data_IF_845250263887
#
_entry.id   IF_845250263887
#
_cell.length_a   1.000
_cell.length_b   1.000
_cell.length_c   1.000
_cell.angle_alpha   90.00
_cell.angle_beta   90.00
_cell.angle_gamma   90.00
#
_symmetry.space_group_name_H-M   'P 1'
#
loop_
_entity.id
_entity.type
_entity.pdbx_description
1 polymer ?
#
# COMPACT_ATOMS: atom_id res chain seq x y z
N UNK A 1 -18.62 5.02 11.80
CA UNK A 1 -18.97 3.92 11.13
C UNK A 1 -18.81 4.30 9.83
N UNK A 2 -19.91 4.90 9.36
CA UNK A 2 -19.60 5.55 7.59
C UNK A 2 -18.56 5.84 6.84
N UNK A 3 -17.58 6.59 7.98
CA UNK A 3 -15.84 6.32 7.44
C UNK A 3 -14.93 6.03 7.10
N UNK A 4 -15.43 4.17 7.89
CA UNK A 4 -14.61 2.94 8.22
C UNK A 4 -14.32 2.30 6.72
N UNK A 5 -15.77 2.20 6.53
CA UNK A 5 -15.86 1.81 4.80
C UNK A 5 -15.33 3.21 3.75
N UNK A 6 -14.91 4.13 3.99
CA UNK A 6 -14.89 4.75 2.90
C UNK A 6 -13.25 4.82 2.84
N UNK A 7 -12.13 4.50 3.79
CA UNK A 7 -10.88 3.82 3.61
C UNK A 7 -10.32 3.43 1.91
N UNK A 8 -11.48 2.29 1.64
CA UNK A 8 -11.45 1.68 0.79
C UNK A 8 -11.04 2.73 -0.67
N UNK A 9 -12.37 3.69 -0.77
CA UNK A 9 -12.59 4.00 -2.15
C UNK A 9 -11.43 5.48 -1.74
N UNK A 10 -11.10 6.32 -0.43
CA UNK A 10 -10.18 7.32 -0.33
C UNK A 10 -8.54 6.75 -0.13
N UNK A 11 -8.33 5.59 -0.43
CA UNK A 11 -7.54 4.98 -0.31
C UNK A 11 -6.63 5.18 -2.02
N UNK A 12 -7.71 4.81 -3.41
CA UNK A 12 -7.58 5.10 -4.66
C UNK A 12 -7.22 6.46 -4.85
N UNK A 13 -7.84 7.35 -4.22
CA UNK A 13 -7.26 9.02 -4.23
C UNK A 13 -6.37 9.56 -3.81
N UNK A 14 -6.37 9.02 -2.53
CA UNK A 14 -5.05 9.07 -1.71
C UNK A 14 -3.77 8.62 -2.53
N UNK A 15 -3.72 7.26 -2.94
CA UNK A 15 -2.66 6.74 -3.86
C UNK A 15 -2.46 7.44 -5.56
N UNK A 16 -3.77 7.95 -6.24
CA UNK A 16 -3.54 8.82 -7.16
C UNK A 16 -2.93 10.24 -7.17
N UNK A 17 -3.08 10.68 -5.99
CA UNK A 17 -2.73 12.23 -5.63
C UNK A 17 -1.23 12.61 -4.93
N UNK A 18 -0.90 11.75 -3.92
CA UNK A 18 0.66 11.68 -3.62
C UNK A 18 1.57 11.83 -4.17
N UNK A 19 1.88 12.91 -4.50
CA UNK A 19 2.95 14.14 -5.29
C UNK A 19 4.61 13.43 -4.17
N UNK A 20 5.13 12.23 -3.69
CA UNK A 20 6.69 12.28 -3.71
C UNK A 20 7.38 12.95 -4.22
N UNK A 21 8.32 14.03 -4.04
CA UNK A 21 9.10 14.26 -5.35
C UNK A 21 10.25 12.96 -5.26
N UNK A 22 10.71 12.80 -6.91
CA UNK A 22 11.00 11.42 -7.45
C UNK A 22 12.65 11.61 -6.93
N UNK A 23 13.47 10.74 -6.17
CA UNK A 23 14.38 10.72 -5.74
C UNK A 23 15.65 10.25 -6.25
N UNK A 24 16.41 10.76 -6.72
CA UNK A 24 17.18 10.30 -8.20
C UNK A 24 18.21 9.25 -7.53
N UNK A 25 17.67 8.41 -7.26
CA UNK A 25 18.29 7.03 -5.97
C UNK A 25 18.23 6.07 -6.80
N UNK A 26 19.42 5.41 -6.62
CA UNK A 26 19.70 4.03 -7.12
C UNK A 26 18.34 2.80 -6.52
N UNK A 27 18.25 3.29 -5.31
CA UNK A 27 17.34 2.52 -4.93
C UNK A 27 15.77 2.26 -5.36
N UNK A 28 15.61 3.65 -5.44
CA UNK A 28 13.78 4.12 -5.95
C UNK A 28 14.11 3.16 -7.49
N UNK A 29 15.04 3.37 -8.11
CA UNK A 29 14.94 2.96 -9.51
C UNK A 29 15.09 1.66 -9.46
N UNK A 30 15.87 0.59 -8.47
CA UNK A 30 15.65 -1.05 -8.48
C UNK A 30 14.94 -1.73 -8.03
N UNK A 31 13.60 -0.39 -7.06
CA UNK A 31 12.24 -1.09 -6.57
C UNK A 31 11.51 -0.76 -7.59
N UNK A 32 11.47 0.18 -7.71
CA UNK A 32 10.29 0.36 -9.13
C UNK A 32 10.60 -0.93 -10.15
N UNK A 33 11.78 -0.87 -10.72
CA UNK A 33 12.33 -2.28 -11.83
C UNK A 33 11.72 -3.16 -10.67
N UNK A 34 11.65 -3.70 -9.84
CA UNK A 34 11.60 -5.09 -9.47
C UNK A 34 9.78 -5.15 -9.00
N UNK A 35 9.20 -3.79 -8.89
CA UNK A 35 7.52 -3.66 -8.83
C UNK A 35 6.89 -4.13 -9.97
N UNK A 36 7.65 -3.48 -10.91
CA UNK A 36 7.50 -3.62 -12.76
C UNK A 36 7.51 -5.37 -12.84
N UNK A 37 8.56 -5.80 -12.64
CA UNK A 37 9.06 -6.87 -13.07
C UNK A 37 7.52 -7.80 -12.13
N UNK A 38 7.39 -7.48 -11.26
CA UNK A 38 6.49 -8.22 -10.09
C UNK A 38 5.03 -8.42 -10.51
N UNK A 39 5.09 -6.73 -10.90
CA UNK A 39 3.50 -6.81 -11.93
C UNK A 39 3.27 -7.34 -12.86
N UNK A 40 4.47 -7.32 -14.06
CA UNK A 40 4.05 -8.43 -15.50
C UNK A 40 4.35 -9.90 -15.50
N UNK A 41 4.70 -10.58 -14.12
CA UNK A 41 5.12 -11.70 -13.85
C UNK A 41 3.57 -12.64 -13.51
N UNK A 42 3.24 -11.55 -12.66
CA UNK A 42 1.47 -11.58 -11.98
C UNK A 42 0.88 -11.87 -13.31
N UNK A 43 0.71 -10.87 -13.92
CA UNK A 43 0.14 -10.72 -15.33
C UNK A 43 0.03 -11.98 -16.19
N UNK A 44 1.40 -12.92 -16.32
CA UNK A 44 1.51 -13.70 -17.30
C UNK A 44 1.06 -15.04 -17.07
N UNK A 45 0.55 -15.32 -18.26
CA UNK A 45 -0.33 -16.59 -18.02
C UNK A 45 -0.15 -17.66 -17.31
N UNK A 46 1.22 -18.34 -16.95
CA UNK A 46 1.77 -18.91 -16.37
C UNK A 46 1.46 -18.75 -14.98
N UNK A 47 1.70 -17.85 -14.60
CA UNK A 47 1.72 -17.19 -12.89
C UNK A 47 -0.26 -17.74 -12.84
N UNK A 48 -1.01 -16.70 -13.88
CA UNK A 48 -2.65 -17.32 -13.96
C UNK A 48 -2.84 -18.60 -13.82
N UNK A 49 -2.46 -19.30 -14.88
CA UNK A 49 -2.41 -21.15 -14.35
C UNK A 49 -1.97 -21.61 -12.62
N UNK A 50 -0.57 -21.22 -12.72
CA UNK A 50 -0.51 -21.78 -11.08
C UNK A 50 -1.68 -21.43 -9.90
N UNK A 51 -1.95 -19.57 -10.04
CA UNK A 51 -2.70 -19.41 -9.17
C UNK A 51 -4.15 -20.14 -9.08
N UNK A 52 -4.50 -20.25 -10.43
CA UNK A 52 -6.02 -21.33 -10.95
C UNK A 52 -5.95 -22.55 -10.39
N UNK A 53 -4.47 -23.46 -10.56
CA UNK A 53 -4.12 -24.61 -10.23
C UNK A 53 -4.62 -24.79 -8.64
N UNK A 54 -4.30 -23.65 -7.60
CA UNK A 54 -4.16 -23.42 -6.05
C UNK A 54 -6.04 -23.50 -5.98
N UNK A 55 -6.21 -22.93 -6.37
CA UNK A 55 -7.77 -22.66 -6.34
C UNK A 55 -9.09 -23.89 -6.61
N UNK A 56 -8.95 -24.45 -7.97
CA UNK A 56 -9.06 -25.46 -7.85
C UNK A 56 -9.12 -26.70 -7.56
N UNK A 57 -7.53 -27.24 -6.92
CA UNK A 57 -7.31 -27.37 -5.82
C UNK A 57 -7.96 -27.35 -4.63
N UNK A 58 -8.53 -26.44 -4.04
CA UNK A 58 -9.14 -26.10 -3.21
C UNK A 58 -10.84 -27.05 -3.18
N UNK A 59 -11.62 -26.55 -4.90
CA UNK A 59 -12.44 -26.72 -4.82
C UNK A 59 -12.08 -28.23 -5.12
N UNK A 60 -11.50 -28.99 -5.23
CA UNK A 60 -11.39 -30.42 -5.47
C UNK A 60 -11.56 -31.17 -4.17
N UNK A 61 -11.63 -30.43 -3.19
CA UNK A 61 -11.74 -30.99 -1.75
C UNK A 61 -12.93 -30.67 -1.31
N UNK A 62 -14.21 -30.46 -1.55
CA UNK A 62 -15.64 -30.23 -1.61
C UNK A 62 -16.29 -31.71 -1.95
N UNK A 63 -17.04 -32.51 -1.15
CA UNK A 63 -17.05 -33.31 -0.86
C UNK A 63 -18.56 -33.60 -2.07
N UNK A 64 -19.22 -32.34 -1.85
CA UNK A 64 -20.10 -32.90 -2.79
C UNK A 64 -19.79 -32.33 -4.55
N UNK A 65 -19.87 -33.19 -5.82
CA UNK A 65 -19.32 -33.09 -6.47
C UNK A 65 -20.32 -31.91 -7.45
N UNK A 66 -21.38 -31.35 -7.49
CA UNK A 66 -22.27 -30.59 -8.51
C UNK A 66 -21.40 -29.05 -7.80
N UNK A 67 -21.27 -29.34 -6.48
CA UNK A 67 -20.61 -27.81 -5.70
C UNK A 67 -19.18 -27.78 -6.14
N UNK A 68 -18.44 -29.11 -5.95
CA UNK A 68 -17.10 -28.77 -7.13
C UNK A 68 -16.97 -28.24 -8.19
N UNK A 69 -17.75 -28.89 -9.18
CA UNK A 69 -18.06 -28.85 -10.46
C UNK A 69 -18.18 -26.81 -10.59
N UNK A 70 -19.30 -26.64 -9.48
CA UNK A 70 -19.16 -25.19 -9.43
C UNK A 70 -18.79 -24.48 -9.02
N UNK A 71 -17.99 -24.53 -8.45
CA UNK A 71 -16.15 -23.94 -7.91
C UNK A 71 -15.45 -23.76 -9.12
N UNK A 72 -15.18 -24.80 -9.64
CA UNK A 72 -13.83 -24.63 -10.85
C UNK A 72 -14.59 -23.81 -11.62
N UNK A 73 -16.17 -23.72 -12.11
CA UNK A 73 -16.52 -23.03 -13.31
C UNK A 73 -15.94 -21.29 -12.86
N UNK A 74 -16.29 -20.66 -11.89
CA UNK A 74 -16.27 -19.94 -10.88
C UNK A 74 -14.74 -19.69 -10.74
N UNK A 75 -13.82 -20.36 -10.55
CA UNK A 75 -12.65 -20.13 -10.42
C UNK A 75 -11.90 -19.72 -11.85
N UNK A 76 -12.26 -20.60 -13.41
CA UNK A 76 -11.73 -20.68 -14.22
C UNK A 76 -12.63 -18.57 -14.55
N UNK A 77 -13.52 -18.51 -14.28
CA UNK A 77 -14.14 -16.92 -14.73
C UNK A 77 -13.55 -15.93 -13.95
N UNK A 78 -13.65 -16.00 -12.68
CA UNK A 78 -12.33 -15.05 -11.90
C UNK A 78 -11.19 -14.87 -11.97
N UNK A 79 -10.49 -16.25 -12.18
CA UNK A 79 -8.91 -15.44 -12.06
C UNK A 79 -8.35 -14.64 -12.64
N UNK A 80 -8.49 -14.68 -13.80
CA UNK A 80 -8.04 -13.57 -14.75
C UNK A 80 -8.58 -12.01 -14.34
N UNK A 81 -9.61 -12.03 -13.74
CA UNK A 81 -10.00 -10.83 -13.74
C UNK A 81 -9.59 -10.10 -11.85
N UNK A 82 -8.99 -11.54 -10.91
CA UNK A 82 -8.47 -11.39 -9.64
C UNK A 82 -7.21 -10.96 -9.96
N UNK A 83 -6.37 -11.66 -11.24
CA UNK A 83 -5.12 -11.01 -11.16
C UNK A 83 -4.54 -9.76 -11.69
N UNK A 84 -5.69 -9.45 -12.92
CA UNK A 84 -5.32 -7.70 -13.37
C UNK A 84 -6.04 -7.11 -12.33
N UNK A 85 -6.77 -7.01 -11.54
CA UNK A 85 -7.12 -6.68 -10.41
C UNK A 85 -5.74 -6.39 -9.15
N UNK A 86 -5.25 -7.57 -9.09
CA UNK A 86 -4.51 -7.25 -8.18
C UNK A 86 -3.11 -6.46 -8.75
N UNK A 87 -2.71 -6.76 -10.09
CA UNK A 87 -1.82 -5.92 -11.27
C UNK A 87 -2.01 -4.23 -10.78
N UNK A 88 -3.24 -3.95 -11.30
CA UNK A 88 -3.51 -2.99 -11.24
C UNK A 88 -3.43 -1.95 -10.40
N UNK A 89 -3.38 -2.99 -8.77
CA UNK A 89 -2.97 -2.10 -7.70
C UNK A 89 -1.36 -2.28 -7.09
N UNK A 90 -0.56 -2.26 -8.01
CA UNK A 90 0.64 -2.84 -7.48
C UNK A 90 1.43 -1.61 -8.69
N UNK A 91 1.11 -0.28 -8.57
CA UNK A 91 1.91 0.56 -9.05
C UNK A 91 3.17 0.61 -8.19
N UNK A 92 4.35 0.30 -9.26
CA UNK A 92 5.38 0.39 -8.58
C UNK A 92 6.01 1.74 -7.47
N UNK A 93 5.83 2.82 -8.03
CA UNK A 93 6.24 4.30 -7.09
C UNK A 93 5.27 3.85 -5.42
N UNK A 94 4.22 3.57 -5.95
CA UNK A 94 3.34 3.60 -4.40
C UNK A 94 4.19 2.31 -4.05
N UNK A 95 3.77 1.46 -4.54
CA UNK A 95 4.90 0.00 -3.42
C UNK A 95 6.17 0.20 -2.72
N UNK A 96 7.05 1.06 -3.68
CA UNK A 96 7.95 1.11 -3.16
C UNK A 96 8.13 2.88 -2.10
N UNK A 97 7.59 3.42 -2.11
CA UNK A 97 6.95 4.63 -1.38
C UNK A 97 6.59 3.80 0.06
N UNK A 98 5.72 3.00 0.27
CA UNK A 98 5.35 2.43 1.49
C UNK A 98 6.37 1.69 2.11
N UNK A 99 7.29 1.13 1.26
CA UNK A 99 8.01 -0.09 1.26
C UNK A 99 9.47 0.85 2.02
N UNK A 100 9.44 2.16 2.34
CA UNK A 100 10.59 2.79 2.24
C UNK A 100 11.87 2.57 1.21
N UNK A 101 11.19 2.45 0.59
CA UNK A 101 12.39 2.80 -0.80
C UNK A 101 12.65 3.54 -1.89
N UNK A 102 11.40 4.40 -1.90
CA UNK A 102 11.39 5.95 -2.69
C UNK A 102 10.91 6.94 -1.80
N UNK A 103 11.79 7.86 -0.90
CA UNK A 103 11.59 9.24 -0.42
C UNK A 103 12.95 9.85 -0.83
N UNK A 104 12.36 11.64 -0.79
CA UNK A 104 12.84 12.70 -1.14
C UNK A 104 13.81 13.21 -0.64
N UNK A 105 14.36 12.11 -0.01
CA UNK A 105 15.60 12.94 1.46
C UNK A 105 16.52 12.02 1.59
N UNK A 106 17.65 12.14 0.93
CA UNK A 106 18.94 11.36 1.55
C UNK A 106 19.48 12.20 2.40
N UNK A 107 18.85 12.01 3.44
CA UNK A 107 19.84 12.18 5.32
C UNK A 107 18.90 11.15 6.13
N UNK A 108 20.03 10.92 7.05
CA UNK A 108 19.67 10.02 7.80
C UNK A 108 19.02 10.69 8.95
N UNK A 109 19.05 12.23 8.87
CA UNK A 109 17.83 12.49 9.72
C UNK A 109 16.34 12.75 9.63
N UNK A 110 16.38 12.63 8.17
CA UNK A 110 14.97 11.84 8.59
C UNK A 110 13.94 10.78 8.62
N UNK A 111 14.99 10.17 8.36
CA UNK A 111 14.61 8.52 8.84
C UNK A 111 14.17 8.42 10.61
N UNK A 112 14.35 10.15 11.27
CA UNK A 112 14.11 10.26 12.79
C UNK A 112 12.47 10.62 13.01
N UNK A 113 12.12 11.62 11.80
CA UNK A 113 10.82 11.62 11.31
C UNK A 113 10.09 10.91 11.59
N UNK A 114 9.96 9.66 11.10
CA UNK A 114 8.85 8.10 10.85
C UNK A 114 9.58 7.66 11.80
N UNK A 115 10.47 7.63 12.82
CA UNK A 115 10.44 6.52 13.99
C UNK A 115 9.88 7.80 14.96
N UNK A 116 10.00 8.88 14.66
CA UNK A 116 8.61 9.71 16.09
C UNK A 116 7.71 9.79 15.92
N UNK A 117 7.06 10.16 14.63
CA UNK A 117 5.61 9.48 14.04
C UNK A 117 5.11 8.62 14.27
N UNK A 118 6.30 7.38 14.51
CA UNK A 118 5.68 6.30 14.78
C UNK A 118 5.63 5.91 16.47
N UNK A 119 6.71 6.55 17.07
CA UNK A 119 6.10 6.55 18.94
C UNK A 119 5.45 7.16 18.74
N UNK A 120 5.06 8.80 18.24
CA UNK A 120 3.50 9.69 18.55
C UNK A 120 2.31 8.55 18.61
N UNK A 121 2.48 7.81 17.10
CA UNK A 121 1.15 7.16 16.88
C UNK A 121 1.00 5.73 18.14
N UNK A 122 2.49 4.88 18.67
CA UNK A 122 2.14 4.10 19.11
C UNK A 122 1.43 4.51 20.75
N UNK A 123 1.79 5.81 20.79
CA UNK A 123 1.60 6.35 22.51
C UNK A 123 -0.05 7.04 22.11
N UNK A 124 -0.51 7.32 20.78
CA UNK A 124 -1.89 7.64 20.82
C UNK A 124 -2.83 6.27 20.65
N UNK A 125 -3.71 5.90 21.56
CA UNK A 125 -4.62 4.66 21.36
C UNK A 125 -5.57 5.62 20.92
N UNK A 126 -5.84 6.04 19.82
CA UNK A 126 -7.67 6.07 18.86
C UNK A 126 -8.37 5.12 19.35
N UNK A 127 -8.96 5.47 20.27
CA UNK A 127 -10.27 4.32 20.71
C UNK A 127 -11.28 4.43 19.95
N UNK A 128 -11.62 5.88 19.31
CA UNK A 128 -13.06 6.11 18.37
C UNK A 128 -12.67 6.92 17.30
N UNK A 129 -13.31 7.26 16.28
CA UNK A 129 -13.17 7.71 14.82
C UNK A 129 -13.41 9.17 15.07
N UNK A 130 -13.62 10.24 16.57
CA UNK A 130 -13.10 11.41 16.64
C UNK A 130 -11.87 11.66 17.27
N UNK A 131 -11.46 10.39 17.95
CA UNK A 131 -10.04 10.56 18.51
C UNK A 131 -8.96 10.34 17.24
N UNK A 132 -9.52 9.83 15.99
CA UNK A 132 -8.52 9.76 15.14
C UNK A 132 -8.08 11.27 14.22
N UNK A 133 -9.50 11.32 14.00
CA UNK A 133 -10.02 12.57 13.28
C UNK A 133 -9.38 13.89 14.06
N UNK A 134 -9.40 14.01 15.19
CA UNK A 134 -8.60 15.18 16.06
C UNK A 134 -7.37 15.08 15.49
N UNK A 135 -6.35 13.92 15.86
CA UNK A 135 -5.26 13.74 15.49
C UNK A 135 -4.75 13.86 14.10
N UNK A 136 -5.53 13.59 13.30
CA UNK A 136 -5.24 13.93 11.99
C UNK A 136 -5.55 15.18 11.36
N UNK A 137 -6.36 16.29 12.38
CA UNK A 137 -6.53 17.83 12.01
C UNK A 137 -5.41 18.23 12.71
N UNK A 138 -4.72 17.94 13.75
CA UNK A 138 -4.01 18.05 14.60
C UNK A 138 -2.76 18.26 13.90
N UNK A 139 -2.33 16.90 13.24
CA UNK A 139 -0.85 17.12 12.66
C UNK A 139 -0.95 17.58 11.06
N UNK A 140 -2.22 17.53 10.55
CA UNK A 140 -2.60 18.42 8.71
C UNK A 140 -2.08 19.66 9.19
N UNK A 141 -2.80 20.35 10.39
CA UNK A 141 -2.61 21.66 10.60
C UNK A 141 -1.35 22.23 11.05
N UNK A 142 -0.68 21.50 11.77
CA UNK A 142 1.01 21.44 12.08
C UNK A 142 1.83 21.53 10.62
N UNK A 143 1.57 20.01 10.07
CA UNK A 143 2.17 21.11 8.91
C UNK A 143 1.62 21.28 8.04
N UNK A 144 0.99 22.38 7.92
CA UNK A 144 0.30 23.49 6.90
C UNK A 144 1.23 24.55 7.71
N UNK A 145 1.38 24.95 9.07
CA UNK A 145 1.31 26.16 9.47
C UNK A 145 3.16 26.05 9.62
N UNK A 146 3.85 25.26 10.25
CA UNK A 146 5.44 25.07 10.11
C UNK A 146 6.01 24.95 9.09
N UNK A 147 6.81 25.78 8.34
CA UNK A 147 7.68 25.52 7.61
C UNK A 147 9.01 24.52 7.78
N UNK A 148 8.76 24.15 6.18
CA UNK A 148 9.72 23.27 6.16
C UNK A 148 11.13 22.96 6.87
N UNK A 149 11.77 24.35 6.50
CA UNK A 149 12.87 24.91 7.36
C UNK A 149 12.85 24.78 8.57
N UNK A 150 12.18 25.13 9.76
CA UNK A 150 12.12 25.13 10.80
C UNK A 150 11.37 23.70 11.38
N UNK A 151 10.78 22.59 10.63
CA UNK A 151 10.87 21.19 11.08
C UNK A 151 12.09 20.55 10.89
N UNK A 152 12.97 20.81 9.87
CA UNK A 152 14.40 20.71 9.57
C UNK A 152 15.10 20.93 11.03
N UNK A 153 15.44 22.14 10.98
CA UNK A 153 16.22 23.17 11.70
C UNK A 153 15.88 22.47 13.84
N UNK A 154 14.33 21.91 14.09
CA UNK A 154 14.33 21.09 15.07
C UNK A 154 14.51 19.64 14.86
N UNK A 155 14.73 19.14 13.91
CA UNK A 155 15.34 17.99 14.14
C UNK A 155 16.54 17.63 13.79
N UNK A 156 17.51 18.83 13.25
CA UNK A 156 18.95 18.75 13.58
C UNK A 156 19.90 18.92 14.68
N UNK A 157 18.48 18.97 16.35
CA UNK A 157 18.72 19.51 17.24
C UNK A 157 18.87 17.79 18.07
N UNK A 158 18.39 16.90 17.75
CA UNK A 158 18.44 15.72 17.85
C UNK A 158 19.28 14.72 17.01
#
# INVERSE_FOLDING_TARGET
ARLCNAVSDSIHDVWSNIRVPEPNDEVCAICKEMGNDAREHLLSNMTQEEIKEVFEGRCKLLPIKLVADACIKVVDEIIPQLVEMLASRMDPKMVCTVSGMCFSTRTPAEHRILYIVEIILSKYKASNCDDCQSLVTDAQTFLKDTPESEVAAYLEKF
#
